data_IF_333050907750
#
_entry.id   IF_333050907750
#
_cell.length_a   1.000
_cell.length_b   1.000
_cell.length_c   1.000
_cell.angle_alpha   90.00
_cell.angle_beta   90.00
_cell.angle_gamma   90.00
#
_symmetry.space_group_name_H-M   'P 1'
#
loop_
_entity.id
_entity.type
_entity.pdbx_description
1 polymer ?
#
# COMPACT_ATOMS: atom_id res chain seq x y z
N UNK A 1 18.81 -4.13 -1.33
CA UNK A 1 17.95 -4.05 -0.54
C UNK A 1 17.45 -2.85 0.34
N UNK A 2 16.63 -2.73 0.41
CA UNK A 2 15.98 -1.45 1.48
C UNK A 2 16.20 -1.71 3.03
N UNK A 3 17.47 -1.36 4.13
CA UNK A 3 17.46 -1.51 5.20
C UNK A 3 17.37 -0.71 5.46
N UNK A 4 15.89 -0.93 6.21
CA UNK A 4 15.51 0.34 7.21
C UNK A 4 15.82 0.47 8.93
N UNK A 5 16.53 1.35 9.19
CA UNK A 5 16.45 1.57 10.77
C UNK A 5 15.25 1.53 11.77
N UNK A 6 15.33 0.12 12.76
CA UNK A 6 14.70 0.39 13.80
C UNK A 6 14.23 1.75 14.36
N UNK A 7 13.08 1.65 14.81
CA UNK A 7 12.21 3.20 15.19
C UNK A 7 11.39 2.27 16.59
N UNK A 8 11.35 3.96 17.14
CA UNK A 8 10.35 3.94 18.49
C UNK A 8 8.75 3.73 17.96
N UNK A 9 7.82 2.89 18.58
CA UNK A 9 6.77 2.69 18.19
C UNK A 9 5.82 3.92 19.06
N UNK A 10 4.70 4.55 18.00
CA UNK A 10 4.98 6.15 18.04
C UNK A 10 5.63 7.52 18.12
N UNK A 11 6.62 7.12 17.37
CA UNK A 11 7.29 8.13 16.65
C UNK A 11 6.94 8.61 15.60
N UNK A 12 6.95 9.86 15.33
CA UNK A 12 6.30 10.69 13.85
C UNK A 12 7.04 11.04 12.82
N UNK A 13 6.69 10.40 11.81
CA UNK A 13 7.47 10.70 10.20
C UNK A 13 6.77 11.12 9.75
N UNK A 14 7.46 12.76 9.15
CA UNK A 14 6.99 13.50 8.00
C UNK A 14 7.46 12.90 6.21
N UNK A 15 5.99 12.21 5.48
CA UNK A 15 6.44 11.84 4.55
C UNK A 15 6.09 12.59 3.07
N UNK A 16 6.76 13.03 2.53
CA UNK A 16 6.09 14.00 1.25
C UNK A 16 5.64 13.21 0.21
N UNK A 17 4.25 13.45 0.10
CA UNK A 17 3.53 12.76 -0.81
C UNK A 17 3.16 13.46 -2.05
N UNK A 18 2.43 13.01 -2.92
CA UNK A 18 2.19 14.74 -4.21
C UNK A 18 0.85 15.28 -3.91
N UNK A 19 0.09 14.72 -2.65
CA UNK A 19 -1.17 15.13 -2.52
C UNK A 19 -0.57 16.19 -1.53
N UNK A 20 0.37 16.41 -0.58
CA UNK A 20 1.25 16.79 0.45
C UNK A 20 1.95 16.18 1.08
N UNK A 21 2.54 17.20 2.26
CA UNK A 21 3.48 16.25 3.15
C UNK A 21 2.68 16.17 4.83
N UNK A 22 2.88 14.95 5.07
CA UNK A 22 1.98 14.02 6.03
C UNK A 22 2.53 13.23 7.05
N UNK A 23 2.10 13.38 8.58
CA UNK A 23 2.64 12.58 9.16
C UNK A 23 2.12 10.90 9.36
N UNK A 24 3.17 9.93 8.96
CA UNK A 24 2.80 8.96 9.44
C UNK A 24 3.45 8.54 11.19
N UNK A 25 2.65 7.47 11.92
CA UNK A 25 3.27 7.06 12.75
C UNK A 25 3.65 5.97 12.89
N UNK A 26 4.81 5.28 13.42
CA UNK A 26 5.36 4.43 13.54
C UNK A 26 4.50 3.12 14.48
N UNK A 27 3.72 2.21 13.71
CA UNK A 27 2.84 1.25 14.62
C UNK A 27 3.88 -0.30 14.47
N UNK A 28 3.66 -1.10 15.31
CA UNK A 28 3.91 -2.37 15.35
C UNK A 28 3.26 -3.39 15.33
N UNK A 29 2.94 -4.37 14.41
CA UNK A 29 1.67 -5.69 14.82
C UNK A 29 2.39 -6.81 14.22
N UNK A 30 2.03 -7.42 15.50
CA UNK A 30 2.26 -9.25 15.40
C UNK A 30 1.74 -9.43 13.49
N UNK A 31 2.84 -9.90 12.69
CA UNK A 31 3.06 -10.75 11.70
C UNK A 31 3.62 -10.10 10.63
N UNK A 32 3.51 -8.45 10.85
CA UNK A 32 4.00 -7.16 10.26
C UNK A 32 5.29 -6.29 10.33
N UNK A 33 5.54 -7.39 11.80
CA UNK A 33 6.64 -6.03 12.26
C UNK A 33 6.47 -4.21 11.93
N UNK A 34 7.73 -3.49 11.78
CA UNK A 34 7.51 -2.17 11.90
C UNK A 34 6.62 -1.88 10.94
N UNK A 35 5.87 -0.37 10.70
CA UNK A 35 5.12 -0.14 9.82
C UNK A 35 4.48 1.39 10.13
N UNK A 36 4.40 1.94 9.02
CA UNK A 36 4.04 3.72 8.71
C UNK A 36 2.17 3.42 8.69
N UNK A 37 1.43 4.04 9.79
CA UNK A 37 0.47 4.57 9.58
C UNK A 37 -0.13 5.90 10.28
N UNK A 38 -1.27 6.52 8.79
CA UNK A 38 -1.89 7.51 9.75
C UNK A 38 -3.47 7.30 9.65
N UNK A 39 -4.21 8.02 10.35
CA UNK A 39 -5.55 7.76 10.25
C UNK A 39 -5.82 8.87 9.82
N UNK A 40 -6.95 8.45 8.65
CA UNK A 40 -7.57 9.53 7.90
C UNK A 40 -8.90 10.16 7.96
N UNK A 41 -9.62 9.34 8.28
CA UNK A 41 -10.82 9.51 8.78
C UNK A 41 -11.66 8.18 9.02
N UNK A 42 -12.84 8.26 10.31
CA UNK A 42 -13.34 7.53 10.92
C UNK A 42 -14.59 7.01 9.96
N UNK A 43 -14.69 6.12 9.14
CA UNK A 43 -16.27 5.75 7.94
C UNK A 43 -17.44 5.36 9.34
N UNK A 44 -18.04 6.44 9.45
CA UNK A 44 -19.07 6.41 10.40
C UNK A 44 -20.61 6.74 9.83
N UNK A 45 -20.54 6.07 9.06
CA UNK A 45 -22.09 6.25 8.04
C UNK A 45 -22.85 5.50 8.14
N UNK A 46 -24.12 5.44 9.00
CA UNK A 46 -24.71 3.84 8.76
C UNK A 46 -25.16 3.38 7.96
N UNK A 47 -24.92 4.09 6.47
CA UNK A 47 -25.41 3.70 5.21
C UNK A 47 -24.04 2.95 4.35
N UNK A 48 -23.12 2.74 5.18
CA UNK A 48 -21.55 2.13 4.95
C UNK A 48 -21.70 0.88 4.37
N UNK A 49 -21.51 0.80 2.97
CA UNK A 49 -21.73 -1.10 2.81
C UNK A 49 -20.19 -1.17 2.97
N UNK A 50 -19.84 -2.94 2.69
CA UNK A 50 -19.08 -3.42 2.56
C UNK A 50 -18.16 -2.82 1.22
N UNK A 51 -18.77 -2.61 0.30
CA UNK A 51 -18.79 -2.61 -1.38
C UNK A 51 -18.02 -0.86 -1.22
N UNK A 52 -19.00 -0.16 -0.81
CA UNK A 52 -18.77 1.60 -0.37
C UNK A 52 -17.53 1.46 0.45
N UNK A 53 -17.38 0.56 2.11
CA UNK A 53 -15.71 0.49 2.16
C UNK A 53 -14.34 0.25 1.36
N UNK A 54 -14.68 -0.91 -0.10
CA UNK A 54 -13.94 -1.13 -0.21
C UNK A 54 -13.57 0.19 -1.56
N UNK A 55 -14.72 1.08 -2.17
CA UNK A 55 -14.08 2.01 -2.76
C UNK A 55 -13.76 2.86 -2.04
N UNK A 56 -13.69 3.61 -0.91
CA UNK A 56 -13.25 4.08 -0.01
C UNK A 56 -12.00 4.22 0.08
N UNK A 57 -11.54 2.89 0.18
CA UNK A 57 -10.44 2.65 1.04
C UNK A 57 -9.36 2.78 -0.74
N UNK A 58 -9.62 2.32 -1.83
CA UNK A 58 -9.03 3.13 -3.03
C UNK A 58 -8.95 4.47 -3.28
N UNK A 59 -9.90 5.48 -3.18
CA UNK A 59 -10.90 6.46 -3.41
C UNK A 59 -9.45 6.91 -2.32
N UNK A 60 -9.17 7.00 -0.85
CA UNK A 60 -7.86 7.21 -0.18
C UNK A 60 -7.07 7.16 -0.69
N UNK A 61 -6.32 5.84 -1.51
CA UNK A 61 -5.01 5.67 -2.15
C UNK A 61 -4.76 6.57 -2.99
N UNK A 62 -6.25 7.04 -3.86
CA UNK A 62 -5.99 7.32 -5.49
C UNK A 62 -5.78 8.94 -4.84
N UNK A 63 -6.73 9.68 -3.68
CA UNK A 63 -6.41 10.76 -3.74
C UNK A 63 -5.21 11.09 -2.74
N UNK A 64 -4.08 10.06 -1.87
CA UNK A 64 -2.72 10.66 -1.34
C UNK A 64 -1.43 10.29 -2.43
N UNK A 65 -2.12 9.31 -3.37
CA UNK A 65 -1.29 9.27 -4.41
C UNK A 65 -1.06 10.00 -5.61
N UNK A 66 -2.28 10.76 -5.94
CA UNK A 66 -2.45 11.57 -7.02
C UNK A 66 -2.39 11.01 -8.39
N UNK A 67 -2.49 9.73 -8.55
CA UNK A 67 -2.01 9.06 -9.83
C UNK A 67 -3.13 7.84 -9.52
N UNK A 68 -3.37 7.27 -10.95
CA UNK A 68 -4.43 6.27 -11.04
C UNK A 68 -3.85 5.31 -9.98
N UNK A 69 -4.39 4.11 -9.18
CA UNK A 69 -4.11 3.29 -8.69
C UNK A 69 -4.70 2.01 -9.32
N UNK A 70 -4.06 1.43 -9.50
CA UNK A 70 -4.43 -0.25 -10.16
C UNK A 70 -5.69 -0.29 -8.92
N UNK A 71 -6.77 -0.72 -10.18
CA UNK A 71 -8.11 -0.86 -9.29
C UNK A 71 -7.87 -2.95 -9.02
N UNK A 72 -7.98 -3.12 -8.03
CA UNK A 72 -8.18 -4.29 -7.48
C UNK A 72 -9.09 -5.44 -7.75
N UNK A 73 -9.99 -4.94 -8.38
CA UNK A 73 -11.17 -5.86 -9.42
C UNK A 73 -10.67 -5.74 -10.86
N UNK A 74 -9.19 -5.45 -11.00
CA UNK A 74 -8.86 -5.84 -12.41
C UNK A 74 -8.53 -7.68 -12.88
N UNK A 75 -8.89 -7.50 -13.88
CA UNK A 75 -9.19 -9.10 -14.08
C UNK A 75 -7.65 -10.11 -13.51
N UNK A 76 -7.70 -11.26 -13.19
CA UNK A 76 -6.48 -11.78 -12.33
C UNK A 76 -5.55 -12.20 -13.37
N UNK A 77 -4.76 -11.44 -13.51
CA UNK A 77 -2.86 -11.35 -14.34
C UNK A 77 -2.88 -12.31 -14.27
N UNK A 78 -3.18 -13.71 -13.54
CA UNK A 78 -1.98 -14.65 -13.37
C UNK A 78 -2.60 -15.53 -14.80
N UNK A 79 -1.20 -15.47 -15.46
CA UNK A 79 -1.22 -16.86 -16.56
C UNK A 79 -0.57 -18.16 -16.65
N UNK A 80 -1.16 -19.37 -16.85
CA UNK A 80 -0.53 -20.91 -16.80
C UNK A 80 0.77 -20.52 -18.04
N UNK A 81 2.70 -20.28 -17.26
CA UNK A 81 3.61 -20.31 -17.90
C UNK A 81 3.73 -21.47 -18.59
N UNK A 82 3.81 -21.67 -19.52
CA UNK A 82 3.70 -22.54 -20.83
C UNK A 82 4.92 -23.07 -21.54
N UNK A 83 6.27 -21.67 -21.02
CA UNK A 83 7.31 -22.02 -22.05
C UNK A 83 7.85 -21.85 -21.13
N UNK A 84 8.46 -22.76 -20.25
CA UNK A 84 10.02 -22.50 -19.77
C UNK A 84 11.12 -22.75 -20.20
N UNK A 85 11.68 -21.50 -20.49
CA UNK A 85 12.70 -21.80 -21.18
C UNK A 85 14.12 -20.72 -20.21
N UNK A 86 15.50 -21.11 -20.25
CA UNK A 86 15.78 -20.27 -19.12
C UNK A 86 17.19 -19.36 -20.82
N UNK A 87 16.70 -17.93 -20.52
CA UNK A 87 17.61 -17.72 -21.46
C UNK A 87 19.35 -17.41 -21.19
N UNK A 88 19.96 -18.76 -22.03
CA UNK A 88 21.08 -18.88 -21.87
C UNK A 88 21.88 -17.82 -22.51
N UNK A 89 22.17 -17.10 -21.92
CA UNK A 89 23.36 -15.53 -22.42
C UNK A 89 24.40 -16.51 -21.50
N UNK A 90 25.63 -16.93 -21.89
CA UNK A 90 26.76 -17.24 -21.33
C UNK A 90 27.05 -16.07 -20.32
N UNK A 91 26.65 -16.67 -18.81
CA UNK A 91 27.60 -16.13 -17.73
C UNK A 91 28.81 -15.92 -17.67
N UNK A 92 29.34 -14.91 -18.46
CA UNK A 92 31.09 -14.73 -18.42
C UNK A 92 30.94 -13.60 -17.86
#
# INVERSE_FOLDING_TARGET
DQIWPGRTVGEKLGLQLPYGTMTFTVGELEGVSQYLACSLMSPLSRSLSPEEGVRLADDCARMLLSLPVSNPDAPQTSRRALLFGRRSCENA
#
